data_IF_271729596907
#
_entry.id   IF_271729596907
#
_cell.length_a   1.000
_cell.length_b   1.000
_cell.length_c   1.000
_cell.angle_alpha   90.00
_cell.angle_beta   90.00
_cell.angle_gamma   90.00
#
_symmetry.space_group_name_H-M   'P 1'
#
loop_
_entity.id
_entity.type
_entity.pdbx_description
1 polymer ?
#
# COMPACT_ATOMS: atom_id res chain seq x y z
N UNK A 1 -5.25 -10.25 7.52
CA UNK A 1 -4.82 -10.67 6.43
C UNK A 1 -3.77 -10.32 6.04
N UNK A 2 -2.10 -10.09 6.02
CA UNK A 2 -1.00 -9.65 6.00
C UNK A 2 -1.02 -9.62 4.69
N UNK A 3 -1.00 -8.11 3.62
CA UNK A 3 -0.53 -8.04 2.16
C UNK A 3 0.79 -7.42 2.19
N UNK A 4 1.74 -7.94 1.19
CA UNK A 4 3.08 -7.07 0.78
C UNK A 4 2.74 -6.57 -0.40
N UNK A 5 2.83 -5.00 -0.32
CA UNK A 5 2.76 -3.41 -1.01
C UNK A 5 4.11 -3.63 -1.34
N UNK A 6 4.42 -3.65 -2.95
CA UNK A 6 5.70 -3.36 -3.77
C UNK A 6 5.38 -2.64 -4.55
N UNK A 7 6.79 -1.91 -5.38
CA UNK A 7 7.32 -1.13 -6.87
C UNK A 7 5.59 -0.07 -6.14
N UNK A 8 5.97 0.79 -5.11
CA UNK A 8 4.93 1.36 -4.84
C UNK A 8 5.55 3.10 -5.58
N UNK A 9 5.02 3.64 -6.59
CA UNK A 9 5.27 4.54 -7.24
C UNK A 9 4.42 5.69 -6.12
N UNK A 10 5.40 6.72 -5.97
CA UNK A 10 4.97 7.94 -5.26
C UNK A 10 4.72 9.25 -6.08
N UNK A 11 3.61 10.44 -5.74
CA UNK A 11 3.48 11.35 -6.27
C UNK A 11 4.06 12.93 -5.56
N UNK A 12 6.01 13.18 -5.53
CA UNK A 12 6.47 13.86 -5.03
C UNK A 12 6.29 15.28 -5.80
N UNK A 13 5.78 15.86 -6.75
CA UNK A 13 5.99 17.27 -7.21
C UNK A 13 7.36 16.92 -8.10
N UNK A 14 8.25 15.91 -7.71
CA UNK A 14 9.36 16.59 -8.86
C UNK A 14 10.45 16.27 -7.37
N UNK A 15 10.01 16.47 -5.74
CA UNK A 15 10.86 16.06 -4.98
C UNK A 15 11.65 14.82 -4.58
N UNK A 16 13.01 15.47 -4.14
CA UNK A 16 14.14 14.17 -4.21
C UNK A 16 13.37 13.51 -2.92
N UNK A 17 12.72 12.66 -2.23
CA UNK A 17 12.20 11.83 -1.24
C UNK A 17 12.40 10.83 -1.06
N UNK A 18 13.08 10.45 -0.32
CA UNK A 18 13.26 8.74 0.23
C UNK A 18 11.90 7.99 1.10
N UNK A 19 11.23 6.86 0.22
CA UNK A 19 10.05 6.84 0.90
C UNK A 19 10.41 5.53 0.14
N UNK A 20 9.69 4.39 1.17
CA UNK A 20 9.46 3.00 0.76
C UNK A 20 8.72 2.71 -0.04
N UNK A 21 9.24 1.65 -0.39
CA UNK A 21 9.05 1.30 -1.74
C UNK A 21 8.13 -0.16 -1.74
N UNK A 22 8.40 -0.64 -0.44
CA UNK A 22 7.81 -1.57 -0.33
C UNK A 22 7.35 -1.54 1.57
N UNK A 23 5.98 -1.82 1.36
CA UNK A 23 5.41 -1.54 2.69
C UNK A 23 4.33 -3.11 3.61
N UNK A 24 3.94 -3.27 4.50
CA UNK A 24 3.50 -4.79 5.01
C UNK A 24 1.93 -4.02 5.30
N UNK A 25 1.17 -4.06 5.10
CA UNK A 25 -0.01 -3.52 5.35
C UNK A 25 -1.42 -4.71 6.13
N UNK A 26 -1.34 -5.15 7.27
CA UNK A 26 -2.44 -5.57 7.84
C UNK A 26 -3.86 -5.47 7.54
N UNK A 27 -5.09 -6.01 6.76
CA UNK A 27 -6.25 -5.48 6.18
C UNK A 27 -7.26 -6.40 6.71
N UNK A 28 -7.88 -5.62 7.46
CA UNK A 28 -8.90 -6.56 8.12
C UNK A 28 -9.62 -7.61 7.17
N UNK A 29 -10.16 -8.73 7.81
CA UNK A 29 -10.47 -9.73 7.60
C UNK A 29 -12.59 -9.52 6.74
N UNK A 30 -12.99 -8.56 7.83
CA UNK A 30 -14.11 -8.02 6.90
C UNK A 30 -13.80 -7.38 5.45
N UNK A 31 -13.11 -6.98 5.37
CA UNK A 31 -12.58 -6.36 4.10
C UNK A 31 -12.57 -7.46 2.68
N UNK A 32 -13.56 -8.29 2.36
CA UNK A 32 -13.75 -9.46 1.53
C UNK A 32 -13.50 -8.60 -0.12
N UNK A 33 -13.84 -7.48 -0.37
CA UNK A 33 -14.34 -6.83 -1.81
C UNK A 33 -13.26 -6.31 -2.05
N UNK A 34 -12.50 -7.27 -3.49
CA UNK A 34 -10.98 -6.80 -3.70
C UNK A 34 -11.12 -4.88 -4.21
N UNK A 35 -12.13 -4.12 -4.57
CA UNK A 35 -11.97 -2.48 -4.17
C UNK A 35 -11.74 -2.28 -3.34
N UNK A 36 -12.69 -2.67 -2.75
CA UNK A 36 -12.50 -1.75 -0.73
C UNK A 36 -10.97 -2.41 -0.16
N UNK A 37 -10.42 -3.58 -0.69
CA UNK A 37 -9.27 -4.08 -0.22
C UNK A 37 -7.87 -3.30 -0.56
N UNK A 38 -8.31 -2.56 -1.68
CA UNK A 38 -7.29 -1.69 -2.53
C UNK A 38 -7.17 -0.27 -2.00
N UNK A 39 -8.56 -0.02 -1.74
CA UNK A 39 -8.78 1.59 -1.05
C UNK A 39 -8.24 1.40 0.14
N UNK A 40 -8.53 0.71 0.98
CA UNK A 40 -8.02 0.32 2.53
C UNK A 40 -6.56 0.48 2.13
N UNK A 41 -5.67 -0.33 1.29
CA UNK A 41 -4.01 -0.23 1.63
C UNK A 41 -3.58 0.94 0.79
N UNK A 42 -4.29 1.68 -0.16
CA UNK A 42 -4.33 3.15 -0.58
C UNK A 42 -3.77 4.14 0.21
N UNK A 43 -5.06 3.66 1.70
CA UNK A 43 -5.06 4.73 2.46
C UNK A 43 -3.94 4.57 3.43
N UNK A 44 -3.88 3.32 4.05
CA UNK A 44 -2.76 3.12 4.36
C UNK A 44 -1.15 3.63 4.18
N UNK A 45 -1.24 3.52 2.80
CA UNK A 45 0.27 3.98 2.07
C UNK A 45 0.05 5.42 2.30
N UNK A 46 -0.85 6.26 2.15
CA UNK A 46 -1.02 7.58 2.35
C UNK A 46 -0.83 7.72 3.58
N UNK A 47 -1.26 7.30 4.69
CA UNK A 47 -1.29 7.25 6.21
C UNK A 47 -0.01 7.74 6.37
N UNK A 48 0.46 6.32 5.87
CA UNK A 48 2.62 6.07 7.01
C UNK A 48 3.58 6.82 5.83
N UNK A 49 2.86 7.50 4.79
CA UNK A 49 3.59 8.18 4.20
C UNK A 49 3.36 10.25 4.11
N UNK A 50 2.85 10.09 4.10
CA UNK A 50 2.10 11.54 3.86
C UNK A 50 2.02 11.63 2.62
N UNK A 51 2.48 10.77 1.44
CA UNK A 51 2.33 11.17 0.45
C UNK A 51 1.18 10.31 -0.54
N UNK A 52 0.97 11.18 -2.02
CA UNK A 52 -0.04 10.79 -2.15
C UNK A 52 1.02 9.61 -3.55
N UNK A 53 0.25 8.52 -4.13
CA UNK A 53 1.06 7.29 -4.64
C UNK A 53 0.42 7.37 -6.45
N UNK A 54 0.54 7.00 -7.52
CA UNK A 54 0.21 6.65 -8.24
C UNK A 54 -0.15 5.40 -8.62
N UNK A 55 0.67 4.34 -8.39
CA UNK A 55 0.30 2.92 -7.99
C UNK A 55 0.37 2.32 -7.31
N UNK A 56 0.84 0.95 -7.14
CA UNK A 56 0.85 -0.31 -6.55
C UNK A 56 1.09 -1.64 -6.83
N UNK A 57 1.78 -2.76 -6.27
CA UNK A 57 1.53 -4.21 -7.02
C UNK A 57 1.34 -4.70 -5.12
N UNK A 58 -0.28 -5.59 -5.10
CA UNK A 58 -0.05 -6.13 -3.75
C UNK A 58 0.25 -7.54 -4.01
N UNK A 59 0.30 -8.25 -2.65
CA UNK A 59 0.83 -9.67 -3.35
C UNK A 59 0.29 -9.84 -1.19
N UNK A 60 -0.96 -11.22 -1.24
CA UNK A 60 -0.96 -11.45 -0.21
C UNK A 60 0.62 -12.32 0.49
N UNK A 61 0.78 -12.04 1.86
CA UNK A 61 1.45 -12.75 2.66
C UNK A 61 1.16 -14.09 2.75
N UNK A 62 1.62 -15.43 2.94
CA UNK A 62 0.67 -16.62 3.52
C UNK A 62 2.27 -17.16 4.47
N UNK A 63 1.68 -16.98 5.71
CA UNK A 63 2.37 -17.51 7.03
C UNK A 63 2.17 -19.46 6.62
N UNK A 64 3.22 -20.05 6.65
CA UNK A 64 3.29 -21.54 7.01
C UNK A 64 3.39 -21.75 8.05
#
# INVERSE_FOLDING_TARGET
MKYKVTNITYDTDGENIELPETLDIDVPDNINDPYERVEYISDEISNITGFCHKGFTTEPQINE
#
